data_IF_443073997012
#
_entry.id   IF_443073997012
#
_cell.length_a   1.000
_cell.length_b   1.000
_cell.length_c   1.000
_cell.angle_alpha   90.00
_cell.angle_beta   90.00
_cell.angle_gamma   90.00
#
_symmetry.space_group_name_H-M   'P 1'
#
loop_
_entity.id
_entity.type
_entity.pdbx_description
1 polymer ?
#
# COMPACT_ATOMS: atom_id res chain seq x y z
N UNK A 1 -10.26 -13.76 3.07
CA UNK A 1 -10.20 -13.20 4.21
C UNK A 1 -11.22 -14.07 4.51
N UNK A 2 -12.26 -14.79 4.49
CA UNK A 2 -13.37 -15.64 5.09
C UNK A 2 -12.80 -16.15 5.69
N UNK A 3 -12.13 -16.80 5.32
CA UNK A 3 -11.34 -18.14 6.42
C UNK A 3 -10.41 -17.59 7.39
N UNK A 4 -9.74 -16.70 7.57
CA UNK A 4 -8.86 -15.85 8.06
C UNK A 4 -9.96 -15.47 9.46
N UNK A 5 -10.99 -14.83 8.98
CA UNK A 5 -12.51 -14.71 9.62
C UNK A 5 -12.62 -15.41 10.63
N UNK A 6 -13.34 -16.73 10.10
CA UNK A 6 -13.78 -17.32 10.45
C UNK A 6 -11.92 -18.37 11.36
N UNK A 7 -10.92 -18.42 11.55
CA UNK A 7 -10.38 -18.85 12.27
C UNK A 7 -9.57 -17.86 13.35
N UNK A 8 -9.94 -16.64 12.92
CA UNK A 8 -10.12 -15.61 14.12
C UNK A 8 -8.04 -15.48 13.98
N UNK A 9 -7.65 -15.17 12.67
CA UNK A 9 -6.70 -14.94 12.44
C UNK A 9 -6.65 -13.27 12.57
N UNK A 10 -5.37 -11.95 12.72
CA UNK A 10 -5.10 -10.91 12.25
C UNK A 10 -4.21 -10.92 11.07
N UNK A 11 -4.37 -10.00 10.24
CA UNK A 11 -4.18 -9.65 8.87
C UNK A 11 -3.42 -8.54 8.87
N UNK A 12 -2.90 -8.28 8.01
CA UNK A 12 -1.99 -7.29 7.54
C UNK A 12 -2.40 -7.36 5.63
N UNK A 13 -3.36 -6.70 5.12
CA UNK A 13 -3.69 -6.69 3.69
C UNK A 13 -2.73 -5.35 2.77
N UNK A 14 -2.36 -6.26 2.11
CA UNK A 14 -1.06 -5.49 1.40
C UNK A 14 -1.74 -5.19 0.17
N UNK A 15 -1.10 -3.87 -0.29
CA UNK A 15 -1.21 -3.28 -1.97
C UNK A 15 -0.41 -4.33 -2.31
N UNK A 16 -0.89 -4.30 -3.78
CA UNK A 16 0.21 -5.38 -4.48
C UNK A 16 0.65 -4.29 -5.60
N UNK A 17 2.24 -3.87 -4.64
CA UNK A 17 2.99 -2.56 -4.99
C UNK A 17 4.56 -2.87 -4.40
N UNK A 18 5.10 -3.70 -5.39
CA UNK A 18 6.39 -3.84 -5.03
C UNK A 18 7.37 -3.24 -6.19
N UNK A 19 8.67 -2.41 -6.17
CA UNK A 19 9.47 -1.71 -6.89
C UNK A 19 11.32 -1.96 -6.73
N UNK A 20 11.80 -2.81 -5.80
CA UNK A 20 12.70 -3.28 -5.25
C UNK A 20 13.69 -3.22 -6.04
N UNK A 21 13.74 -3.65 -7.45
CA UNK A 21 14.23 -3.76 -8.88
C UNK A 21 14.89 -2.42 -9.38
N UNK A 22 14.13 -1.81 -9.27
CA UNK A 22 14.45 0.12 -9.32
C UNK A 22 15.49 0.96 -8.56
N UNK A 23 16.03 1.72 -8.70
CA UNK A 23 17.60 1.62 -8.20
C UNK A 23 17.67 2.28 -6.71
N UNK A 24 17.75 0.93 -5.86
CA UNK A 24 17.96 1.40 -4.30
C UNK A 24 18.42 2.26 -3.98
N UNK A 25 19.19 3.24 -4.82
CA UNK A 25 20.18 4.07 -4.10
C UNK A 25 19.65 5.76 -4.60
N UNK A 26 18.37 5.62 -5.28
CA UNK A 26 17.55 6.44 -5.63
C UNK A 26 17.84 7.93 -6.19
N UNK A 27 19.40 7.58 -7.37
CA UNK A 27 20.61 8.40 -8.11
C UNK A 27 19.70 9.05 -8.98
N UNK A 28 18.39 8.53 -9.16
CA UNK A 28 17.41 9.89 -10.34
C UNK A 28 16.27 9.36 -9.80
N UNK A 29 15.46 9.79 -8.35
CA UNK A 29 14.21 9.88 -8.10
C UNK A 29 13.41 9.86 -8.87
N UNK A 30 13.54 10.56 -9.80
CA UNK A 30 12.14 10.77 -11.03
C UNK A 30 12.01 9.50 -11.61
N UNK A 31 12.94 8.84 -11.78
CA UNK A 31 12.39 7.27 -12.47
C UNK A 31 11.91 6.59 -11.77
N UNK A 32 12.02 6.67 -10.39
CA UNK A 32 11.47 5.84 -9.69
C UNK A 32 9.57 5.69 -9.53
N UNK A 33 9.28 4.24 -9.81
CA UNK A 33 7.36 4.70 -9.82
C UNK A 33 7.07 5.27 -8.69
N UNK A 34 7.30 5.28 -7.33
CA UNK A 34 7.17 5.95 -6.58
C UNK A 34 7.07 7.70 -6.70
N UNK A 35 8.32 8.10 -7.12
CA UNK A 35 7.98 9.67 -7.64
C UNK A 35 7.93 10.38 -9.13
N UNK A 36 7.22 9.12 -9.89
CA UNK A 36 7.37 9.32 -10.98
C UNK A 36 5.37 9.33 -11.45
N UNK A 37 5.08 10.65 -11.73
CA UNK A 37 3.43 10.84 -12.11
C UNK A 37 2.65 10.03 -12.86
N UNK A 38 3.61 9.39 -14.07
CA UNK A 38 3.39 8.20 -14.93
C UNK A 38 2.85 7.11 -14.05
N UNK A 39 3.25 7.12 -13.06
CA UNK A 39 3.21 5.38 -12.69
C UNK A 39 1.79 5.89 -11.24
N UNK A 40 2.00 7.45 -10.67
CA UNK A 40 0.96 7.50 -9.70
C UNK A 40 -0.20 6.84 -10.00
N UNK A 41 -1.11 6.91 -11.16
CA UNK A 41 -2.48 6.30 -11.02
C UNK A 41 -2.58 4.70 -10.69
N UNK A 42 -1.60 4.48 -11.65
CA UNK A 42 -1.38 2.57 -11.67
C UNK A 42 -1.29 2.02 -9.83
N UNK A 43 -0.42 2.80 -8.74
CA UNK A 43 -0.42 2.57 -8.01
C UNK A 43 -1.18 2.79 -6.61
N UNK A 44 -1.86 3.90 -6.82
CA UNK A 44 -3.29 4.41 -5.95
C UNK A 44 -4.53 3.37 -6.53
N UNK A 45 -4.56 2.66 -7.77
CA UNK A 45 -5.76 1.95 -8.07
C UNK A 45 -4.98 1.08 -7.77
N UNK A 46 -3.86 0.51 -7.46
CA UNK A 46 -3.70 -0.76 -6.46
C UNK A 46 -4.27 -0.98 -5.14
N UNK A 47 -4.09 0.16 -4.70
CA UNK A 47 -4.29 0.21 -2.87
C UNK A 47 -5.71 0.81 -2.88
N UNK A 48 -6.41 1.24 -4.02
CA UNK A 48 -8.23 1.94 -3.97
C UNK A 48 -8.68 0.43 -4.22
N UNK A 49 -8.52 -0.53 -5.51
CA UNK A 49 -8.98 -1.73 -5.79
C UNK A 49 -8.43 -2.91 -3.98
N UNK A 50 -7.48 -3.17 -3.57
CA UNK A 50 -7.61 -3.96 -2.10
C UNK A 50 -8.69 -3.25 -1.25
N UNK A 51 -8.36 -2.18 -0.65
CA UNK A 51 -9.18 -1.23 0.13
C UNK A 51 -10.71 -1.77 0.05
N UNK A 52 -11.32 -1.40 -1.64
CA UNK A 52 -12.73 -1.53 -1.52
C UNK A 52 -13.02 -3.22 -1.88
N UNK A 53 -12.28 -3.76 -1.82
CA UNK A 53 -12.70 -5.31 -2.30
C UNK A 53 -12.76 -5.68 -0.74
N UNK A 54 -11.88 -5.47 -0.25
CA UNK A 54 -11.86 -6.13 1.54
C UNK A 54 -11.96 -5.43 2.88
N UNK A 55 -12.49 -3.98 2.54
CA UNK A 55 -12.56 -3.31 3.94
C UNK A 55 -13.82 -3.54 5.12
N UNK A 56 -14.38 -4.85 4.21
CA UNK A 56 -15.94 -5.16 5.76
C UNK A 56 -15.10 -6.61 6.36
N UNK A 57 -13.68 -6.91 5.85
CA UNK A 57 -13.23 -8.32 6.58
C UNK A 57 -13.10 -7.20 7.71
N UNK A 58 -13.53 -8.29 9.04
CA UNK A 58 -12.70 -7.96 10.49
C UNK A 58 -11.37 -8.20 10.66
N UNK A 59 -10.99 -9.71 10.56
CA UNK A 59 -10.02 -10.19 10.23
C UNK A 59 -8.63 -9.25 9.96
N UNK A 60 -8.68 -8.42 9.06
CA UNK A 60 -7.84 -7.51 8.49
C UNK A 60 -7.71 -6.14 9.93
N UNK A 61 -6.60 -6.17 10.08
CA UNK A 61 -6.33 -4.91 11.35
C UNK A 61 -5.30 -3.63 10.67
N UNK A 62 -4.92 -3.77 9.90
CA UNK A 62 -3.84 -2.65 8.79
C UNK A 62 -3.74 -3.10 7.56
N UNK A 63 -4.00 -1.66 6.82
CA UNK A 63 -3.50 -1.69 5.38
C UNK A 63 -2.05 -1.51 5.50
N UNK A 64 -1.32 -2.69 4.28
CA UNK A 64 -0.45 -2.15 3.86
C UNK A 64 -0.18 -1.30 2.85
N UNK A 65 0.29 -0.12 2.25
CA UNK A 65 0.56 0.26 1.06
C UNK A 65 1.43 -0.41 0.33
N UNK A 66 2.29 -1.48 0.57
CA UNK A 66 3.48 -2.50 -0.55
C UNK A 66 4.13 -2.33 0.16
N UNK A 67 5.19 -3.30 -0.54
CA UNK A 67 6.70 -3.90 -0.01
C UNK A 67 7.17 -3.10 -0.99
N UNK A 68 9.05 -2.88 -0.29
CA UNK A 68 10.04 -2.46 -0.92
C UNK A 68 10.18 -1.59 -2.04
N UNK A 69 9.03 -0.63 -2.05
CA UNK A 69 8.49 0.27 -3.12
C UNK A 69 9.39 2.04 -3.06
N UNK A 70 9.98 2.15 -2.25
CA UNK A 70 10.88 3.24 -2.22
C UNK A 70 9.98 4.14 -1.45
N UNK A 71 9.90 5.26 -1.44
CA UNK A 71 8.75 6.35 -0.40
C UNK A 71 9.43 7.24 -1.88
N UNK A 72 7.72 8.16 -2.08
CA UNK A 72 7.00 9.15 -2.97
C UNK A 72 5.83 9.78 -2.49
N UNK A 73 5.55 10.53 -3.76
CA UNK A 73 4.11 11.29 -3.21
C UNK A 73 3.40 10.55 -3.68
N UNK A 74 3.54 9.35 -4.72
CA UNK A 74 2.00 8.34 -4.35
C UNK A 74 1.78 7.47 -3.23
N UNK A 75 2.88 7.02 -2.72
CA UNK A 75 2.48 6.57 -1.16
C UNK A 75 1.60 7.62 -0.69
N UNK A 76 2.13 8.88 -0.47
CA UNK A 76 1.97 9.58 0.59
C UNK A 76 0.22 10.02 0.39
N UNK A 77 0.09 9.99 -1.24
CA UNK A 77 -1.18 10.34 -1.74
C UNK A 77 -2.17 8.65 -1.23
N UNK A 78 -1.39 7.58 -1.24
CA UNK A 78 -2.59 6.61 -0.84
C UNK A 78 -2.25 6.22 0.39
N UNK A 79 -1.63 6.74 1.65
CA UNK A 79 -2.45 6.50 2.85
C UNK A 79 -3.12 8.11 3.00
N UNK A 80 -2.87 9.01 2.68
CA UNK A 80 -3.77 9.97 2.58
C UNK A 80 -5.46 9.52 2.60
N UNK A 81 -5.78 8.79 1.10
CA UNK A 81 -6.87 8.08 0.75
C UNK A 81 -7.12 7.35 2.04
N UNK A 82 -6.73 6.35 2.47
CA UNK A 82 -6.85 5.02 3.18
C UNK A 82 -6.88 5.89 4.37
N UNK A 83 -6.47 6.65 5.43
CA UNK A 83 -7.06 7.17 6.57
C UNK A 83 -8.07 7.91 6.32
N UNK A 84 -8.28 8.20 4.77
CA UNK A 84 -9.56 8.83 4.51
C UNK A 84 -11.04 8.40 4.81
N UNK A 85 -10.57 6.88 4.29
CA UNK A 85 -11.81 6.22 4.03
C UNK A 85 -11.53 5.47 5.19
N UNK A 86 -11.10 4.62 5.83
CA UNK A 86 -10.81 3.79 7.20
C UNK A 86 -9.88 4.50 8.17
N UNK A 87 -10.52 5.33 9.11
CA UNK A 87 -9.96 5.82 10.13
C UNK A 87 -9.88 4.63 11.30
N UNK A 88 -10.33 3.82 11.04
CA UNK A 88 -10.50 2.20 12.06
C UNK A 88 -9.49 1.51 11.76
N UNK A 89 -8.55 1.36 10.87
CA UNK A 89 -7.29 0.01 11.13
C UNK A 89 -6.24 1.29 10.24
N UNK A 90 -5.04 1.30 11.14
CA UNK A 90 -3.53 1.58 11.13
C UNK A 90 -3.46 1.50 9.56
N UNK A 91 -2.24 2.19 9.08
CA UNK A 91 -1.66 2.00 8.04
C UNK A 91 -0.19 1.69 7.89
N UNK A 92 0.74 0.85 7.38
CA UNK A 92 1.48 -0.17 7.32
C UNK A 92 2.38 0.60 6.22
N UNK A 93 3.70 0.58 5.59
CA UNK A 93 4.47 0.65 5.23
C UNK A 93 5.94 0.88 5.39
N UNK A 94 7.00 -0.66 4.85
CA UNK A 94 8.04 -0.62 5.19
C UNK A 94 8.68 0.07 4.09
N UNK A 95 9.51 0.51 3.88
CA UNK A 95 10.49 1.28 2.88
C UNK A 95 12.28 0.36 3.49
N UNK A 96 12.76 0.08 2.34
CA UNK A 96 14.13 -0.78 2.58
C UNK A 96 15.04 0.25 2.09
N UNK A 97 15.78 0.68 3.40
CA UNK A 97 16.85 1.83 3.48
C UNK A 97 17.80 1.54 2.42
#
# INVERSE_FOLDING_TARGET
YELCSSLGLYVVDEANVETHGFDPLFRNNTAHPACSPTWAAAILQRGVDMYERDKTQPCIIMWSLGNESGHGPTHDALAAYLRAKDPSRPIHYEVHP
#
